data_IF_767748005529
#
_entry.id   IF_767748005529
#
_cell.length_a   1.000
_cell.length_b   1.000
_cell.length_c   1.000
_cell.angle_alpha   90.00
_cell.angle_beta   90.00
_cell.angle_gamma   90.00
#
_symmetry.space_group_name_H-M   'P 1'
#
loop_
_entity.id
_entity.type
_entity.pdbx_description
1 polymer ?
#
# COMPACT_ATOMS: atom_id res chain seq x y z
N UNK A 1 21.06 -45.20 -5.53
CA UNK A 1 21.10 -43.81 -4.87
C UNK A 1 20.90 -45.55 -3.09
N UNK A 2 22.17 -45.14 -2.51
CA UNK A 2 22.18 -45.91 -1.53
C UNK A 2 21.10 -45.35 -0.02
N UNK A 3 20.21 -45.90 0.41
CA UNK A 3 19.36 -45.17 1.55
C UNK A 3 19.62 -45.33 2.50
N UNK A 4 20.97 -46.14 3.02
CA UNK A 4 21.52 -46.14 4.26
C UNK A 4 22.31 -45.01 4.77
N UNK A 5 22.35 -44.30 3.29
CA UNK A 5 24.03 -43.05 3.17
C UNK A 5 23.22 -42.16 3.39
N UNK A 6 21.95 -41.44 2.85
CA UNK A 6 20.96 -40.54 2.59
C UNK A 6 20.43 -40.70 4.46
N UNK A 7 19.79 -41.83 4.94
CA UNK A 7 19.15 -42.00 6.58
C UNK A 7 20.49 -40.90 7.25
N UNK A 8 21.96 -41.72 7.03
CA UNK A 8 22.91 -41.03 7.94
C UNK A 8 22.86 -39.67 7.76
N UNK A 9 22.75 -38.98 6.59
CA UNK A 9 23.41 -37.60 6.16
C UNK A 9 21.71 -36.95 6.44
N UNK A 10 20.50 -36.86 6.47
CA UNK A 10 19.51 -36.50 6.94
C UNK A 10 19.84 -35.61 7.36
N UNK A 11 19.99 -35.69 8.94
CA UNK A 11 19.87 -35.31 10.12
C UNK A 11 20.75 -34.08 10.21
N UNK A 12 22.13 -34.01 9.94
CA UNK A 12 22.82 -32.86 9.31
C UNK A 12 22.27 -32.21 8.48
N UNK A 13 21.48 -32.53 7.75
CA UNK A 13 20.92 -31.56 6.35
C UNK A 13 19.98 -30.80 6.63
N UNK A 14 19.15 -31.56 7.75
CA UNK A 14 17.93 -30.73 8.33
C UNK A 14 18.61 -29.57 9.23
N UNK A 15 19.19 -30.21 10.11
CA UNK A 15 20.08 -28.91 10.84
C UNK A 15 20.42 -27.83 10.15
N UNK A 16 21.67 -28.29 9.29
CA UNK A 16 22.12 -27.14 8.11
C UNK A 16 20.55 -26.21 7.56
N UNK A 17 19.63 -26.85 7.16
CA UNK A 17 18.35 -26.26 6.48
C UNK A 17 17.79 -25.11 7.60
N UNK A 18 17.45 -25.78 9.06
CA UNK A 18 17.05 -25.28 10.03
C UNK A 18 17.65 -23.62 10.41
N UNK A 19 19.05 -24.00 10.42
CA UNK A 19 20.11 -23.09 10.38
C UNK A 19 20.05 -22.14 9.57
N UNK A 20 19.96 -22.11 8.21
CA UNK A 20 19.50 -21.45 7.05
C UNK A 20 18.02 -20.44 7.54
N UNK A 21 17.24 -21.36 7.43
CA UNK A 21 15.84 -21.03 7.88
C UNK A 21 15.69 -19.57 8.60
N UNK A 22 16.48 -20.23 9.83
CA UNK A 22 16.12 -18.98 11.18
C UNK A 22 17.01 -18.03 10.80
N UNK A 23 18.22 -18.24 9.95
CA UNK A 23 18.86 -16.89 9.58
C UNK A 23 18.02 -15.57 8.06
N UNK A 24 17.43 -16.43 7.80
CA UNK A 24 16.63 -15.80 6.85
C UNK A 24 14.93 -14.93 7.46
N UNK A 25 14.80 -15.89 8.30
CA UNK A 25 13.73 -15.07 9.34
C UNK A 25 14.28 -13.78 9.78
N UNK A 26 15.55 -14.25 10.44
CA UNK A 26 15.75 -12.77 11.23
C UNK A 26 16.10 -11.59 9.94
N UNK A 27 17.05 -12.03 8.98
CA UNK A 27 17.41 -10.35 7.99
C UNK A 27 15.76 -10.76 7.47
N UNK A 28 14.50 -11.14 7.53
CA UNK A 28 13.51 -10.49 7.08
C UNK A 28 12.46 -9.61 7.95
N UNK A 29 12.86 -10.53 9.72
CA UNK A 29 12.05 -9.53 10.88
C UNK A 29 12.87 -7.71 10.76
N UNK A 30 14.21 -8.03 10.60
CA UNK A 30 15.15 -7.02 10.48
C UNK A 30 15.25 -5.86 9.26
N UNK A 31 14.72 -6.25 8.20
CA UNK A 31 13.99 -5.36 7.24
C UNK A 31 12.58 -5.31 7.27
N UNK A 32 11.93 -5.40 7.48
CA UNK A 32 10.56 -5.37 8.46
C UNK A 32 10.44 -3.74 9.20
N UNK A 33 11.64 -4.22 10.55
CA UNK A 33 11.45 -3.17 11.71
C UNK A 33 12.16 -1.56 11.18
N UNK A 34 13.38 -2.07 9.96
CA UNK A 34 13.98 -1.09 9.66
C UNK A 34 12.96 -0.37 8.47
N UNK A 35 12.32 -0.48 7.74
CA UNK A 35 11.02 -0.22 7.32
C UNK A 35 10.16 0.75 7.49
N UNK A 36 9.88 -0.01 9.03
CA UNK A 36 9.10 0.85 9.94
C UNK A 36 9.74 1.86 10.67
N UNK A 37 11.01 1.87 11.07
CA UNK A 37 11.39 2.96 11.55
C UNK A 37 11.73 3.99 10.57
N UNK A 38 11.73 3.70 8.81
CA UNK A 38 12.13 4.87 8.37
C UNK A 38 10.51 5.09 8.04
N UNK A 39 9.46 4.67 7.81
CA UNK A 39 8.78 5.09 7.47
C UNK A 39 7.22 5.11 8.41
N UNK A 40 6.25 6.07 8.17
CA UNK A 40 5.25 6.35 8.96
C UNK A 40 5.41 6.22 10.12
N UNK A 41 6.05 6.53 10.64
CA UNK A 41 6.09 6.78 12.42
C UNK A 41 6.44 5.70 12.91
N UNK A 42 6.44 4.56 12.83
CA UNK A 42 6.78 3.93 13.23
C UNK A 42 5.38 2.57 13.00
N UNK A 43 4.70 2.67 12.52
CA UNK A 43 3.24 2.12 12.45
C UNK A 43 2.56 2.47 10.38
N UNK A 44 2.13 0.88 10.25
CA UNK A 44 1.68 0.89 8.75
C UNK A 44 0.36 0.35 8.83
N UNK A 45 -0.70 1.13 8.82
CA UNK A 45 -2.33 0.67 8.49
C UNK A 45 -2.34 0.26 7.22
N UNK A 46 -2.71 -1.27 6.80
CA UNK A 46 -3.50 -1.71 5.72
C UNK A 46 -4.97 -1.28 5.28
N UNK A 47 -5.34 -1.23 6.73
CA UNK A 47 -7.43 -0.23 6.61
C UNK A 47 -7.02 0.89 7.16
N UNK A 48 -6.58 1.89 6.40
CA UNK A 48 -6.64 3.49 7.17
C UNK A 48 -8.04 3.90 7.42
N UNK A 49 -8.08 4.37 7.94
CA UNK A 49 -9.04 5.18 8.77
C UNK A 49 -9.18 6.55 7.97
N UNK A 50 -8.56 6.86 7.18
CA UNK A 50 -8.82 7.70 6.18
C UNK A 50 -9.35 7.56 4.96
N UNK A 51 -10.03 7.99 4.76
CA UNK A 51 -11.19 8.01 3.13
C UNK A 51 -10.38 8.34 2.10
N UNK A 52 -9.49 9.28 1.97
CA UNK A 52 -8.94 9.76 0.74
C UNK A 52 -7.82 8.20 0.65
N UNK A 53 -7.61 7.67 1.32
CA UNK A 53 -6.59 6.62 1.48
C UNK A 53 -6.92 5.92 1.04
N UNK A 54 -7.96 5.81 1.30
CA UNK A 54 -9.00 3.96 1.29
C UNK A 54 -9.18 3.89 -0.35
N UNK A 55 -9.99 5.40 -0.61
CA UNK A 55 -10.55 5.33 -2.04
C UNK A 55 -9.05 5.08 -3.00
N UNK A 56 -7.76 5.82 -2.62
CA UNK A 56 -6.47 5.91 -3.12
C UNK A 56 -6.54 3.94 -3.31
N UNK A 57 -6.26 3.00 -2.80
CA UNK A 57 -5.56 1.85 -2.36
C UNK A 57 -6.91 0.92 -3.24
N UNK A 58 -8.13 1.52 -3.30
CA UNK A 58 -9.63 0.82 -4.06
C UNK A 58 -9.30 0.79 -5.39
N UNK A 59 -9.11 2.35 -5.63
CA UNK A 59 -8.79 2.43 -6.91
C UNK A 59 -7.86 1.78 -8.06
N UNK A 60 -7.11 1.54 -7.06
CA UNK A 60 -5.50 1.29 -7.27
C UNK A 60 -5.42 -0.71 -7.01
N UNK A 61 -6.14 -1.43 -6.87
CA UNK A 61 -7.01 -2.83 -6.66
C UNK A 61 -5.90 -3.61 -5.71
N UNK A 62 -5.67 -2.99 -4.65
CA UNK A 62 -5.14 -3.29 -3.32
C UNK A 62 -6.21 -3.28 -2.39
N UNK A 63 -5.94 -4.77 -2.22
CA UNK A 63 -7.45 -5.25 -0.92
C UNK A 63 -6.37 -5.70 -0.06
N UNK A 64 -6.67 -5.56 1.40
CA UNK A 64 -5.87 -6.01 2.46
C UNK A 64 -6.69 -7.26 3.32
N UNK A 65 -7.13 -8.00 2.50
CA UNK A 65 -7.83 -9.20 2.28
C UNK A 65 -6.83 -10.47 2.14
N UNK A 66 -5.85 -10.27 1.41
CA UNK A 66 -4.89 -11.55 0.91
C UNK A 66 -4.42 -11.85 1.40
N UNK A 67 -3.74 -11.65 2.81
CA UNK A 67 -2.15 -11.85 3.69
C UNK A 67 -3.05 -12.64 4.69
N UNK A 68 -2.60 -13.85 4.96
CA UNK A 68 -3.57 -14.54 6.00
C UNK A 68 -1.46 -15.08 6.82
N UNK A 69 -1.51 -14.17 8.23
CA UNK A 69 -0.69 -14.44 9.23
C UNK A 69 -0.90 -15.53 10.20
N UNK A 70 -0.74 -16.36 10.25
CA UNK A 70 -0.47 -17.19 11.88
C UNK A 70 0.38 -17.26 13.08
N UNK A 71 -0.30 -16.98 13.95
CA UNK A 71 0.36 -17.21 15.60
C UNK A 71 0.90 -19.04 15.64
N UNK A 72 2.32 -19.00 15.67
CA UNK A 72 2.61 -20.62 15.69
C UNK A 72 2.08 -21.16 17.12
N UNK A 73 1.77 -20.74 18.11
CA UNK A 73 1.42 -20.89 19.64
C UNK A 73 -0.14 -21.09 19.66
N UNK A 74 -0.75 -20.37 19.18
CA UNK A 74 -2.35 -20.16 19.51
C UNK A 74 -3.58 -21.31 17.96
N UNK A 75 -2.39 -21.58 16.87
CA UNK A 75 -3.20 -22.59 16.11
C UNK A 75 -4.70 -22.00 15.12
N UNK A 76 -5.24 -21.20 16.05
CA UNK A 76 -6.52 -20.58 15.45
C UNK A 76 -5.99 -18.78 15.28
N UNK A 77 -6.20 -18.16 13.90
CA UNK A 77 -6.59 -18.27 12.68
C UNK A 77 -5.73 -17.82 11.92
N UNK A 78 -6.13 -18.28 10.17
CA UNK A 78 -5.83 -17.17 9.25
C UNK A 78 -6.71 -16.33 9.23
N UNK A 79 -5.47 -14.95 10.00
CA UNK A 79 -6.23 -13.91 9.73
C UNK A 79 -5.75 -12.54 8.42
N UNK A 80 -6.42 -11.73 7.94
CA UNK A 80 -6.00 -10.55 7.24
C UNK A 80 -5.36 -9.64 8.04
N UNK A 81 -3.95 -9.28 7.36
CA UNK A 81 -2.79 -8.70 7.70
C UNK A 81 -4.13 -6.76 8.12
N UNK A 82 -4.03 -6.48 9.23
CA UNK A 82 -4.58 -5.07 9.45
C UNK A 82 -3.54 -4.17 9.63
N UNK A 83 -2.95 -4.35 10.37
CA UNK A 83 -1.69 -2.94 10.91
C UNK A 83 -0.32 -4.08 11.48
N UNK A 84 0.91 -2.84 11.08
CA UNK A 84 1.92 -3.26 11.66
C UNK A 84 2.42 -2.08 12.62
N UNK A 85 3.22 -2.49 13.68
CA UNK A 85 3.55 -1.64 14.66
C UNK A 85 4.90 -1.63 14.92
N UNK A 86 6.06 -0.89 15.13
CA UNK A 86 6.74 -0.96 15.95
C UNK A 86 6.67 -0.81 17.31
N UNK A 87 6.88 -1.47 18.80
CA UNK A 87 7.19 -0.79 19.79
C UNK A 87 8.29 -1.20 20.58
N UNK A 88 9.02 -0.26 21.15
CA UNK A 88 10.30 -0.93 21.79
C UNK A 88 11.49 -1.91 21.03
N UNK A 89 11.75 -1.70 19.73
CA UNK A 89 11.80 -2.47 18.62
C UNK A 89 11.35 -3.78 18.60
N UNK A 90 10.19 -4.19 18.97
CA UNK A 90 9.79 -5.60 18.81
C UNK A 90 8.61 -4.96 17.88
N UNK A 91 8.15 -5.84 16.86
CA UNK A 91 7.46 -5.88 15.47
C UNK A 91 5.92 -6.31 16.53
N UNK A 92 5.09 -5.79 16.32
CA UNK A 92 3.82 -6.23 16.69
C UNK A 92 2.96 -6.51 15.29
N UNK A 93 2.38 -7.22 14.87
CA UNK A 93 1.33 -7.84 13.93
C UNK A 93 -0.05 -7.99 14.16
N UNK A 94 -0.91 -7.00 14.12
CA UNK A 94 -2.53 -6.71 14.86
C UNK A 94 -2.71 -7.52 13.25
N UNK A 95 -3.71 -8.08 13.25
CA UNK A 95 -4.78 -9.44 12.39
C UNK A 95 -6.19 -8.16 12.66
N UNK A 96 -7.16 -8.24 11.42
CA UNK A 96 -8.39 -8.45 11.61
C UNK A 96 -9.37 -9.06 13.00
N UNK A 97 -8.95 -10.83 12.30
CA UNK A 97 -9.88 -11.41 13.56
C UNK A 97 -9.02 -12.18 14.75
N UNK A 98 -7.79 -11.90 14.36
CA UNK A 98 -6.84 -12.97 15.22
C UNK A 98 -6.20 -12.30 16.87
N UNK A 99 -6.39 -10.38 16.60
CA UNK A 99 -5.92 -10.42 17.89
C UNK A 99 -4.78 -9.38 17.20
N UNK A 100 -3.45 -9.50 18.33
CA UNK A 100 -2.13 -8.86 17.71
C UNK A 100 -1.21 -10.28 18.06
N UNK A 101 -0.28 -10.27 17.33
CA UNK A 101 0.98 -11.32 17.67
C UNK A 101 2.32 -10.11 18.05
N UNK A 102 1.95 -10.00 19.50
CA UNK A 102 3.08 -9.54 20.10
C UNK A 102 4.28 -9.89 20.74
N UNK A 103 4.62 -11.26 20.08
CA UNK A 103 5.96 -11.89 19.97
C UNK A 103 5.95 -12.40 18.50
N UNK A 104 7.17 -11.59 17.59
CA UNK A 104 7.93 -11.60 16.58
C UNK A 104 8.35 -13.15 16.37
N UNK A 105 9.17 -14.06 17.71
CA UNK A 105 9.40 -15.62 17.17
C UNK A 105 8.11 -16.13 16.95
N UNK A 106 6.70 -15.70 17.51
CA UNK A 106 5.23 -16.29 17.02
C UNK A 106 5.28 -16.74 15.77
N UNK A 107 5.66 -15.40 14.94
CA UNK A 107 5.42 -15.61 13.38
C UNK A 107 6.29 -16.38 12.61
N UNK A 108 5.99 -17.56 11.80
CA UNK A 108 6.50 -18.46 10.76
C UNK A 108 7.12 -17.19 9.60
N UNK A 109 8.00 -17.88 9.07
CA UNK A 109 8.71 -17.54 7.61
C UNK A 109 8.39 -16.94 6.62
N UNK A 110 7.43 -17.70 6.28
CA UNK A 110 6.36 -17.58 4.89
C UNK A 110 4.87 -16.34 5.57
N UNK A 111 5.50 -16.07 6.90
CA UNK A 111 4.42 -14.76 7.48
C UNK A 111 4.99 -13.87 7.17
N UNK A 112 6.46 -13.70 7.57
CA UNK A 112 7.06 -12.71 7.14
C UNK A 112 7.74 -12.33 5.51
N UNK A 113 7.44 -13.17 4.69
CA UNK A 113 7.51 -13.34 3.41
C UNK A 113 6.01 -12.68 2.99
N UNK A 114 4.85 -12.69 3.40
CA UNK A 114 3.94 -12.91 2.98
C UNK A 114 3.82 -10.78 3.44
N UNK A 115 3.92 -10.67 4.76
CA UNK A 115 3.77 -9.24 4.97
C UNK A 115 4.90 -8.26 4.50
N UNK A 116 5.87 -8.56 4.05
CA UNK A 116 6.97 -8.12 2.66
C UNK A 116 6.14 -7.82 1.98
N UNK A 117 5.70 -8.62 1.03
CA UNK A 117 4.42 -8.80 -0.43
C UNK A 117 3.43 -7.80 -0.05
N UNK A 118 2.64 -7.67 1.38
CA UNK A 118 2.28 -6.87 1.43
C UNK A 118 2.16 -5.26 1.53
N UNK A 119 3.52 -4.80 2.46
CA UNK A 119 3.93 -3.83 2.08
C UNK A 119 4.44 -3.34 0.60
N UNK A 120 5.10 -4.22 0.20
CA UNK A 120 5.22 -4.01 -1.69
C UNK A 120 3.97 -3.05 -2.00
N UNK A 121 2.76 -4.28 -2.31
CA UNK A 121 1.88 -4.09 -2.75
C UNK A 121 0.75 -2.60 -2.50
N UNK A 122 0.81 -2.70 -0.78
CA UNK A 122 0.13 -1.41 -0.45
C UNK A 122 0.98 0.13 -0.89
N UNK A 123 2.60 0.11 -0.93
CA UNK A 123 3.50 1.15 -1.18
C UNK A 123 3.32 1.50 -2.68
N UNK A 124 3.05 -0.14 -4.16
CA UNK A 124 2.77 0.66 -5.35
C UNK A 124 1.39 0.72 -5.43
N UNK A 125 0.26 0.58 -4.86
CA UNK A 125 -1.41 0.95 -5.16
C UNK A 125 -1.14 2.55 -4.57
N UNK A 126 -0.84 3.03 -2.97
CA UNK A 126 -0.23 4.29 -2.75
C UNK A 126 0.43 5.55 -3.90
N UNK A 127 1.54 4.89 -4.33
CA UNK A 127 2.15 5.56 -5.61
C UNK A 127 1.30 5.74 -6.90
N UNK A 128 0.86 4.56 -7.31
CA UNK A 128 0.14 4.60 -8.20
C UNK A 128 -1.33 5.74 -8.24
N UNK A 129 -1.71 5.39 -7.13
CA UNK A 129 -2.97 6.40 -6.44
C UNK A 129 -2.62 7.87 -6.50
N UNK A 130 -1.72 8.48 -5.87
CA UNK A 130 -0.97 9.47 -5.93
C UNK A 130 -0.50 10.15 -7.69
N UNK A 131 -0.09 9.64 -8.20
CA UNK A 131 0.53 9.68 -9.61
C UNK A 131 -0.73 9.97 -10.36
N UNK A 132 -1.70 9.09 -10.48
CA UNK A 132 -2.59 9.12 -11.27
C UNK A 132 -3.46 10.43 -10.36
N UNK A 133 -3.55 10.93 -9.25
CA UNK A 133 -4.59 11.96 -8.77
C UNK A 133 -3.75 12.93 -9.18
N UNK A 134 -2.16 12.88 -9.21
CA UNK A 134 -1.22 14.20 -9.57
C UNK A 134 -1.69 14.80 -11.80
N UNK A 135 -1.65 13.59 -12.26
CA UNK A 135 -1.73 13.54 -13.40
C UNK A 135 -3.42 14.19 -14.01
N UNK A 136 -4.01 13.71 -13.12
CA UNK A 136 -5.48 14.35 -13.33
C UNK A 136 -5.72 15.82 -12.83
N UNK A 137 -4.69 16.23 -12.10
CA UNK A 137 -4.75 17.44 -11.67
C UNK A 137 -4.19 18.68 -12.15
N UNK A 138 -2.99 17.99 -13.44
CA UNK A 138 -1.92 18.48 -14.10
C UNK A 138 -2.71 18.91 -15.25
N UNK A 139 -4.24 18.68 -15.99
CA UNK A 139 -4.72 18.94 -16.87
C UNK A 139 -5.70 19.80 -16.59
N UNK A 140 -6.15 19.81 -15.61
CA UNK A 140 -6.99 20.58 -14.55
C UNK A 140 -6.10 22.28 -14.48
N UNK A 141 -4.97 22.07 -13.87
CA UNK A 141 -4.37 22.92 -13.79
C UNK A 141 -4.23 23.49 -15.32
N UNK A 142 -3.81 22.85 -16.77
CA UNK A 142 -3.72 23.24 -17.70
C UNK A 142 -5.05 24.46 -18.13
N UNK A 143 -5.98 23.25 -17.79
CA UNK A 143 -7.07 24.46 -18.58
C UNK A 143 -7.77 25.20 -17.33
N UNK A 144 -7.74 25.72 -16.25
CA UNK A 144 -7.70 26.52 -15.60
C UNK A 144 -6.72 27.49 -16.04
N UNK A 145 -5.22 27.61 -16.57
CA UNK A 145 -4.78 28.56 -17.06
C UNK A 145 -5.30 29.32 -18.44
N UNK A 146 -5.51 27.91 -18.87
CA UNK A 146 -5.98 28.63 -20.42
C UNK A 146 -6.96 29.71 -20.18
N UNK A 147 -7.82 28.96 -19.30
CA UNK A 147 -9.23 30.22 -19.14
C UNK A 147 -8.90 31.48 -18.63
N UNK A 148 -7.86 31.22 -16.92
CA UNK A 148 -7.20 32.29 -16.52
C UNK A 148 -6.54 33.61 -17.65
N UNK A 149 -5.96 33.01 -18.62
CA UNK A 149 -5.14 33.91 -19.47
C UNK A 149 -5.96 34.41 -20.65
N UNK A 150 -8.20 33.81 -20.60
CA UNK A 150 -8.29 33.87 -22.13
C UNK A 150 -9.27 34.88 -22.09
N UNK A 151 -10.22 34.69 -20.62
CA UNK A 151 -11.20 35.15 -20.11
C UNK A 151 -11.41 36.43 -19.40
N UNK A 152 -9.94 36.27 -18.29
CA UNK A 152 -9.98 37.67 -17.32
C UNK A 152 -11.30 37.20 -15.90
N UNK A 153 -12.07 35.87 -16.21
CA UNK A 153 -13.00 35.85 -15.22
C UNK A 153 -11.70 35.12 -13.29
N UNK A 154 -12.86 35.00 -12.74
CA UNK A 154 -12.32 34.72 -11.39
C UNK A 154 -11.45 33.37 -11.43
N UNK A 155 -11.16 33.09 -10.80
CA UNK A 155 -10.40 31.48 -9.95
C UNK A 155 -11.45 30.80 -10.10
N UNK A 156 -12.47 30.99 -9.33
CA UNK A 156 -13.46 30.20 -8.32
C UNK A 156 -14.25 29.78 -9.34
N UNK A 157 -15.09 30.85 -10.21
CA UNK A 157 -15.42 30.07 -11.36
C UNK A 157 -15.06 29.29 -12.18
N UNK A 158 -13.46 29.61 -12.68
CA UNK A 158 -12.97 28.87 -13.80
C UNK A 158 -12.54 27.67 -13.20
N UNK A 159 -12.19 27.40 -11.52
CA UNK A 159 -12.07 26.00 -10.71
C UNK A 159 -13.36 25.22 -11.14
N UNK A 160 -14.56 25.50 -10.71
CA UNK A 160 -15.81 25.25 -10.75
C UNK A 160 -16.30 24.92 -12.51
N UNK A 161 -16.06 25.53 -13.42
CA UNK A 161 -16.01 25.14 -14.35
C UNK A 161 -14.98 23.72 -14.97
N UNK A 162 -13.93 23.74 -14.42
CA UNK A 162 -13.12 22.88 -14.78
C UNK A 162 -13.33 21.86 -14.43
N UNK A 163 -13.95 21.71 -12.95
CA UNK A 163 -14.38 20.88 -12.00
C UNK A 163 -15.92 19.92 -13.12
N UNK A 164 -16.55 20.74 -13.06
CA UNK A 164 -17.71 19.93 -13.41
C UNK A 164 -18.10 19.84 -15.36
N UNK A 165 -17.54 20.91 -16.16
CA UNK A 165 -18.11 21.28 -17.33
C UNK A 165 -16.94 20.69 -18.28
N UNK A 166 -16.01 21.02 -17.92
CA UNK A 166 -14.38 20.95 -18.53
C UNK A 166 -14.60 19.23 -19.67
N UNK A 167 -14.78 19.16 -20.53
CA UNK A 167 -14.57 18.21 -21.59
C UNK A 167 -13.36 17.86 -22.06
N UNK A 168 -12.43 16.71 -21.14
CA UNK A 168 -11.05 16.74 -21.64
C UNK A 168 -10.78 15.95 -23.23
N UNK A 169 -11.90 15.51 -23.83
CA UNK A 169 -11.48 14.86 -25.26
C UNK A 169 -11.91 16.34 -26.29
N UNK A 170 -12.67 16.73 -25.94
CA UNK A 170 -13.13 18.02 -27.02
C UNK A 170 -11.51 19.55 -26.49
N UNK A 171 -11.57 20.20 -28.39
CA UNK A 171 -10.60 20.81 -28.34
C UNK A 171 -10.31 21.87 -27.41
N UNK A 172 -9.69 22.41 -26.91
CA UNK A 172 -9.36 23.80 -26.14
C UNK A 172 -10.21 24.94 -26.69
N UNK A 173 -10.39 25.02 -28.01
CA UNK A 173 -11.67 26.19 -28.11
C UNK A 173 -12.71 26.41 -28.39
N UNK A 174 -13.53 24.87 -28.33
CA UNK A 174 -14.95 24.25 -27.83
C UNK A 174 -14.86 24.66 -26.46
N UNK A 175 -14.37 23.75 -25.27
CA UNK A 175 -14.41 24.69 -23.91
C UNK A 175 -13.97 26.11 -23.47
N UNK A 176 -13.56 26.66 -23.95
CA UNK A 176 -13.40 28.15 -23.99
C UNK A 176 -14.85 28.97 -24.60
N UNK A 177 -15.42 28.67 -25.50
CA UNK A 177 -16.80 29.19 -25.72
C UNK A 177 -18.24 28.08 -25.04
N UNK A 178 -17.45 26.93 -24.64
CA UNK A 178 -18.78 26.48 -23.89
C UNK A 178 -18.56 27.38 -22.05
N UNK A 179 -17.58 27.87 -21.69
CA UNK A 179 -17.09 28.21 -20.67
C UNK A 179 -17.79 29.54 -20.71
N UNK A 180 -17.93 30.31 -22.01
CA UNK A 180 -18.28 31.82 -22.41
C UNK A 180 -19.81 32.03 -22.14
N UNK A 181 -19.86 30.51 -22.87
CA UNK A 181 -21.94 30.15 -23.01
C UNK A 181 -22.46 30.46 -21.04
N UNK A 182 -21.72 29.80 -20.31
CA UNK A 182 -22.03 29.66 -19.17
C UNK A 182 -21.85 30.53 -18.26
N UNK A 183 -21.12 31.45 -18.28
CA UNK A 183 -20.95 32.78 -17.83
C UNK A 183 -21.82 34.09 -18.09
N UNK A 184 -21.74 34.35 -19.11
CA UNK A 184 -23.01 35.09 -19.33
C UNK A 184 -24.03 35.05 -19.81
N UNK A 185 -24.82 33.73 -18.95
CA UNK A 185 -26.09 33.74 -18.19
C UNK A 185 -26.61 33.49 -17.23
#
# INVERSE_FOLDING_TARGET
>A
MDIQRVLRDMPYQIKSALTLHNKMKRQLLTAIKEYLRFKYKQTTSFYPDDEDVSGLLEENSFSPCDVAVFNKYDCASSSALNKIRLEKNQLIVDTVESGSILNEEALYYEDLINICDTIEKYERAIHMGISHRMKYCRWKIRATKILMNKTGESLEEILDFVEFYWMPDMPEGHNIELFKSIINH
#
